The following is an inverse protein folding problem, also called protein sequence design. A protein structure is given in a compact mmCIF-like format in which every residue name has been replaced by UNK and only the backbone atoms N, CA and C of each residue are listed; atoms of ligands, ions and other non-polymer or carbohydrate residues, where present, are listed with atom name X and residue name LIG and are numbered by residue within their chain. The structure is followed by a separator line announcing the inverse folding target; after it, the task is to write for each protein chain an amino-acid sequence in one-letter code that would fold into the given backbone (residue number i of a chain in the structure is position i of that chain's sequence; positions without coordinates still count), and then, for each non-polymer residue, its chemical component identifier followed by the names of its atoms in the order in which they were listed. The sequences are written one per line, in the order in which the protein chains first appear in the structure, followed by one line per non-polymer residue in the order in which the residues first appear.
data_IF_065590862846
#
_entry.id   IF_065590862846
#
_cell.length_a   1.000
_cell.length_b   1.000
_cell.length_c   1.000
_cell.angle_alpha   90.00
_cell.angle_beta   90.00
_cell.angle_gamma   90.00
#
_symmetry.space_group_name_H-M   'P 1'
#
loop_
_entity.id
_entity.type
_entity.pdbx_description
1 polymer ?
#
# COMPACT_ATOMS: atom_id res chain seq x y z
N UNK A 1 -25.56 -8.82 5.61
CA UNK A 1 -25.13 -9.68 5.02
C UNK A 1 -25.22 -9.79 3.51
N UNK A 2 -24.66 -9.95 2.89
CA UNK A 2 -24.32 -10.19 1.23
C UNK A 2 -23.89 -11.22 1.49
N UNK A 3 -24.60 -12.36 0.32
CA UNK A 3 -24.22 -13.80 -0.05
C UNK A 3 -23.49 -13.82 -0.69
N UNK A 4 -22.08 -14.82 -0.71
CA UNK A 4 -21.20 -14.66 -1.04
C UNK A 4 -21.42 -16.32 -2.12
N UNK A 5 -22.24 -15.96 -3.05
CA UNK A 5 -22.19 -16.70 -4.00
C UNK A 5 -21.20 -17.27 -4.76
N UNK A 6 -21.51 -18.69 -3.93
CA UNK A 6 -20.23 -20.17 -4.36
C UNK A 6 -19.94 -19.93 -6.39
N UNK A 7 -18.95 -18.96 -6.70
CA UNK A 7 -18.96 -19.04 -8.04
C UNK A 7 -18.56 -20.58 -8.58
N UNK A 8 -19.47 -21.02 -9.45
CA UNK A 8 -19.02 -22.02 -10.34
C UNK A 8 -17.68 -21.72 -10.96
N UNK A 9 -16.89 -23.10 -10.83
CA UNK A 9 -15.51 -22.70 -11.70
C UNK A 9 -15.92 -22.43 -13.06
N UNK A 10 -15.10 -21.44 -13.62
CA UNK A 10 -15.32 -20.52 -14.92
C UNK A 10 -15.12 -21.68 -15.96
N UNK A 11 -16.29 -20.99 -16.68
CA UNK A 11 -16.68 -22.33 -17.86
C UNK A 11 -15.60 -22.27 -18.83
N UNK A 12 -14.55 -21.75 -18.79
CA UNK A 12 -13.32 -22.08 -19.79
C UNK A 12 -12.84 -23.31 -18.60
N UNK A 13 -12.43 -23.44 -17.35
CA UNK A 13 -11.80 -24.40 -16.98
C UNK A 13 -12.65 -25.62 -17.11
N UNK A 14 -13.77 -25.45 -17.66
CA UNK A 14 -14.82 -27.09 -16.93
C UNK A 14 -14.55 -27.28 -18.46
N UNK A 15 -14.75 -26.90 -19.43
CA UNK A 15 -14.64 -27.02 -20.86
C UNK A 15 -13.37 -27.65 -21.48
N UNK A 16 -12.26 -27.18 -21.07
CA UNK A 16 -10.82 -27.65 -21.16
C UNK A 16 -10.80 -28.77 -20.33
N UNK A 17 -11.52 -28.79 -19.20
CA UNK A 17 -10.97 -30.26 -18.50
C UNK A 17 -11.89 -31.24 -18.90
N UNK A 18 -13.11 -31.11 -19.67
CA UNK A 18 -13.84 -31.98 -20.98
C UNK A 18 -12.85 -32.25 -21.52
N UNK A 19 -12.44 -31.91 -22.32
CA UNK A 19 -11.48 -31.66 -23.72
C UNK A 19 -10.35 -32.78 -23.35
N UNK A 20 -9.65 -32.25 -22.17
CA UNK A 20 -8.54 -33.13 -21.64
C UNK A 20 -9.38 -34.58 -21.00
N UNK A 21 -9.75 -34.76 -20.49
CA UNK A 21 -10.76 -35.85 -20.17
C UNK A 21 -11.09 -36.50 -21.55
N UNK A 22 -11.55 -36.06 -22.17
CA UNK A 22 -12.02 -36.94 -23.75
C UNK A 22 -10.35 -37.26 -23.79
N UNK A 23 -10.18 -36.28 -24.66
CA UNK A 23 -8.35 -36.88 -25.01
C UNK A 23 -7.78 -37.94 -24.19
N UNK A 24 -7.25 -37.83 -23.02
CA UNK A 24 -7.57 -38.97 -22.15
C UNK A 24 -7.51 -40.03 -22.17
N UNK A 25 -9.26 -40.13 -22.28
CA UNK A 25 -9.95 -41.60 -22.98
C UNK A 25 -9.77 -42.08 -23.73
N UNK A 26 -9.82 -40.79 -24.64
CA UNK A 26 -9.96 -41.68 -25.92
C UNK A 26 -7.80 -41.71 -26.33
N UNK A 27 -6.91 -41.57 -25.41
CA UNK A 27 -5.76 -42.52 -25.17
C UNK A 27 -5.95 -43.43 -24.94
N UNK A 28 -6.03 -43.60 -23.30
CA UNK A 28 -6.62 -44.77 -23.35
C UNK A 28 -6.47 -46.00 -23.84
N UNK A 29 -8.01 -45.39 -24.64
CA UNK A 29 -8.42 -46.59 -24.87
C UNK A 29 -7.92 -47.32 -25.78
N UNK A 30 -7.37 -46.72 -26.87
CA UNK A 30 -6.48 -47.18 -27.87
C UNK A 30 -5.24 -47.30 -27.49
N UNK A 31 -4.91 -47.10 -26.22
CA UNK A 31 -3.39 -48.09 -25.79
C UNK A 31 -3.73 -49.62 -24.89
N UNK A 32 -5.16 -49.04 -24.58
CA UNK A 32 -5.71 -50.99 -23.44
C UNK A 32 -5.95 -52.25 -24.73
N UNK A 33 -6.32 -51.74 -25.93
CA UNK A 33 -6.64 -53.09 -26.20
C UNK A 33 -5.73 -54.88 -26.49
N UNK A 34 -4.70 -54.35 -26.19
CA UNK A 34 -3.84 -55.69 -25.66
C UNK A 34 -4.12 -56.04 -24.14
N UNK A 35 -5.04 -57.08 -23.81
CA UNK A 35 -4.93 -57.91 -22.90
C UNK A 35 -5.37 -57.60 -20.83
N UNK A 36 -6.52 -57.49 -20.50
CA UNK A 36 -7.11 -58.17 -19.73
C UNK A 36 -8.62 -57.63 -19.68
N UNK A 37 -9.19 -59.06 -19.31
CA UNK A 37 -10.28 -59.05 -18.94
C UNK A 37 -10.57 -58.66 -17.26
N UNK A 38 -10.98 -57.63 -16.83
CA UNK A 38 -11.67 -57.02 -15.00
C UNK A 38 -13.49 -56.93 -15.08
N UNK A 39 -14.26 -57.31 -15.36
CA UNK A 39 -15.46 -57.28 -15.19
C UNK A 39 -15.70 -56.21 -13.96
N UNK A 40 -16.52 -55.09 -13.95
CA UNK A 40 -17.27 -54.46 -12.35
C UNK A 40 -18.39 -54.89 -12.84
N UNK A 41 -19.16 -55.52 -11.97
CA UNK A 41 -20.75 -55.50 -11.66
C UNK A 41 -20.37 -54.80 -10.26
N UNK A 42 -21.26 -53.30 -10.15
CA UNK A 42 -21.68 -53.01 -8.97
C UNK A 42 -21.62 -51.47 -9.47
N UNK A 43 -22.59 -51.14 -9.88
CA UNK A 43 -23.43 -49.89 -9.48
C UNK A 43 -22.95 -48.13 -9.59
N UNK A 44 -23.70 -47.67 -10.31
CA UNK A 44 -23.67 -46.20 -10.95
C UNK A 44 -23.52 -45.77 -12.13
N UNK A 45 -24.36 -45.71 -12.86
CA UNK A 45 -24.27 -44.84 -14.23
C UNK A 45 -24.06 -43.53 -14.05
N UNK A 46 -23.24 -42.93 -15.29
CA UNK A 46 -22.99 -41.41 -15.06
C UNK A 46 -24.07 -41.14 -16.87
N UNK A 47 -25.12 -41.47 -17.49
CA UNK A 47 -25.40 -40.77 -18.64
C UNK A 47 -25.08 -39.55 -19.18
N UNK A 48 -24.15 -39.34 -19.40
CA UNK A 48 -23.37 -37.48 -20.05
C UNK A 48 -23.40 -38.15 -21.83
N UNK A 49 -24.64 -38.49 -22.39
CA UNK A 49 -24.86 -38.59 -23.84
C UNK A 49 -26.45 -37.74 -24.04
N UNK A 50 -25.77 -36.25 -23.39
CA UNK A 50 -27.10 -35.27 -23.61
C UNK A 50 -26.77 -34.22 -23.87
N UNK A 51 -25.92 -33.31 -24.79
CA UNK A 51 -26.37 -31.59 -25.07
C UNK A 51 -25.98 -32.15 -26.37
N UNK A 52 -26.92 -31.56 -27.83
CA UNK A 52 -26.87 -31.10 -28.76
C UNK A 52 -25.73 -30.53 -29.49
N UNK A 53 -25.63 -31.65 -30.35
CA UNK A 53 -24.94 -31.37 -31.51
C UNK A 53 -25.68 -29.83 -32.36
N UNK A 54 -24.39 -28.71 -32.12
CA UNK A 54 -24.49 -27.37 -32.83
C UNK A 54 -24.14 -27.88 -34.11
N UNK A 55 -24.97 -27.95 -35.26
CA UNK A 55 -25.10 -28.21 -36.25
C UNK A 55 -24.51 -27.10 -37.24
N UNK A 56 -23.56 -27.19 -37.73
CA UNK A 56 -22.70 -25.69 -38.76
C UNK A 56 -24.16 -25.88 -39.98
N UNK A 57 -24.51 -25.13 -40.36
CA UNK A 57 -24.99 -25.33 -41.97
C UNK A 57 -24.17 -24.39 -42.65
N UNK A 58 -23.29 -25.06 -43.98
CA UNK A 58 -22.95 -24.58 -44.61
C UNK A 58 -21.09 -24.79 -45.11
N UNK A 59 -20.95 -25.87 -44.45
CA UNK A 59 -19.60 -26.60 -45.48
C UNK A 59 -19.74 -27.52 -46.38
N UNK A 60 -19.79 -26.74 -47.73
CA UNK A 60 -19.88 -27.62 -48.36
C UNK A 60 -18.58 -28.21 -49.09
N UNK A 61 -18.56 -29.70 -48.61
CA UNK A 61 -17.32 -30.70 -48.78
C UNK A 61 -17.24 -30.81 -50.54
N UNK A 62 -16.99 -30.05 -51.34
CA UNK A 62 -16.58 -30.04 -52.64
C UNK A 62 -15.55 -31.42 -52.84
N UNK A 63 -15.89 -32.71 -52.83
CA UNK A 63 -15.45 -33.63 -53.39
C UNK A 63 -14.85 -33.52 -54.85
N UNK A 64 -13.51 -33.27 -54.97
CA UNK A 64 -13.13 -33.41 -56.52
C UNK A 64 -12.58 -34.87 -56.66
N UNK A 65 -13.62 -35.51 -57.29
CA UNK A 65 -13.57 -37.00 -58.07
C UNK A 65 -11.38 -36.68 -58.92
N UNK A 66 -10.84 -37.57 -58.79
CA UNK A 66 -9.71 -37.80 -59.65
C UNK A 66 -10.30 -38.03 -60.96
N UNK A 67 -9.76 -36.88 -62.00
CA UNK A 67 -10.12 -37.05 -63.49
C UNK A 67 -9.38 -38.46 -63.96
N UNK A 68 -10.37 -39.31 -64.45
CA UNK A 68 -9.62 -40.10 -65.75
C UNK A 68 -9.09 -40.23 -66.99
N UNK A 69 -7.51 -40.65 -67.03
CA UNK A 69 -6.35 -40.37 -68.11
C UNK A 69 -7.14 -40.50 -69.59
N UNK A 70 -6.83 -39.58 -70.54
CA UNK A 70 -7.03 -39.63 -71.90
C UNK A 70 -5.90 -40.44 -72.47
N UNK A 71 -5.68 -41.02 -73.66
CA UNK A 71 -4.52 -42.19 -74.04
C UNK A 71 -3.19 -41.17 -75.33
N UNK A 72 -2.66 -42.07 -75.21
CA UNK A 72 -1.55 -41.48 -75.95
C UNK A 72 -1.30 -41.14 -77.57
N UNK A 73 -0.51 -40.25 -78.24
CA UNK A 73 -0.28 -40.21 -78.98
C UNK A 73 1.26 -39.63 -79.16
N UNK A 74 2.56 -40.55 -79.73
CA UNK A 74 3.68 -40.74 -80.03
C UNK A 74 4.34 -38.98 -80.60
N UNK A 75 5.42 -38.85 -80.01
CA UNK A 75 6.73 -38.59 -81.12
C UNK A 75 8.32 -38.27 -80.13
N UNK A 76 9.07 -38.77 -80.14
CA UNK A 76 10.46 -38.01 -80.17
C UNK A 76 10.89 -37.98 -78.13
N UNK A 77 12.03 -39.23 -78.51
CA UNK A 77 13.37 -39.27 -77.43
C UNK A 77 13.92 -38.65 -77.11
N UNK A 78 14.02 -38.00 -75.77
CA UNK A 78 15.23 -37.87 -75.44
C UNK A 78 16.07 -39.39 -74.40
N UNK A 79 17.40 -39.27 -74.51
CA UNK A 79 18.34 -39.89 -73.88
C UNK A 79 17.19 -40.07 -72.31
N UNK A 80 17.43 -41.30 -71.60
CA UNK A 80 16.84 -41.42 -70.36
C UNK A 80 18.38 -40.61 -69.72
N UNK A 81 17.84 -40.36 -68.20
CA UNK A 81 18.47 -40.04 -67.34
C UNK A 81 18.71 -41.40 -66.32
N UNK A 82 19.80 -41.38 -66.35
CA UNK A 82 20.48 -43.06 -65.28
C UNK A 82 20.09 -42.95 -63.94
N UNK A 83 18.76 -42.65 -63.23
CA UNK A 83 17.93 -42.74 -62.07
C UNK A 83 17.00 -43.32 -62.19
N UNK A 84 16.51 -44.39 -61.60
CA UNK A 84 15.62 -45.50 -61.31
C UNK A 84 14.44 -44.41 -60.88
N UNK A 85 13.00 -44.71 -61.52
CA UNK A 85 12.22 -44.15 -61.14
C UNK A 85 11.03 -44.95 -59.99
N UNK A 86 11.07 -44.12 -58.73
CA UNK A 86 10.64 -44.43 -57.75
C UNK A 86 9.36 -45.30 -58.12
N UNK A 87 9.27 -46.67 -57.50
CA UNK A 87 7.68 -47.04 -57.50
C UNK A 87 7.10 -46.34 -56.73
N UNK A 88 5.84 -46.29 -56.78
CA UNK A 88 4.78 -45.41 -56.58
C UNK A 88 4.08 -45.73 -55.28
N UNK A 89 4.03 -46.90 -54.77
CA UNK A 89 4.08 -47.85 -53.72
C UNK A 89 4.86 -47.60 -52.43
N UNK A 90 6.29 -48.25 -53.14
CA UNK A 90 7.35 -47.82 -52.40
C UNK A 90 7.79 -46.00 -51.88
N UNK A 91 7.34 -45.53 -52.45
CA UNK A 91 7.42 -43.91 -52.18
C UNK A 91 6.34 -43.67 -51.29
N UNK A 92 5.00 -43.87 -51.60
CA UNK A 92 3.93 -43.61 -50.17
C UNK A 92 4.67 -44.12 -49.25
N UNK A 93 5.12 -45.51 -49.41
CA UNK A 93 5.40 -46.17 -47.78
C UNK A 93 6.71 -44.99 -47.11
N UNK A 94 7.60 -45.00 -47.73
CA UNK A 94 8.93 -43.96 -47.77
C UNK A 94 8.43 -42.24 -47.03
N UNK A 95 7.40 -41.94 -47.64
CA UNK A 95 6.46 -41.06 -47.29
C UNK A 95 6.59 -41.13 -46.01
N UNK A 96 5.57 -41.76 -45.81
CA UNK A 96 4.55 -41.99 -44.80
C UNK A 96 5.22 -42.90 -43.46
N UNK A 97 6.15 -43.52 -43.55
CA UNK A 97 7.71 -43.66 -42.52
C UNK A 97 8.15 -42.15 -42.09
N UNK A 98 8.47 -41.85 -42.94
CA UNK A 98 8.96 -40.02 -42.68
C UNK A 98 8.42 -39.34 -41.86
N UNK A 99 6.99 -39.49 -42.42
CA UNK A 99 5.60 -38.51 -41.58
C UNK A 99 5.69 -39.18 -40.13
N UNK A 100 5.48 -40.62 -39.80
CA UNK A 100 5.22 -41.46 -38.50
C UNK A 100 6.55 -40.97 -37.93
N UNK A 101 7.57 -40.84 -38.41
CA UNK A 101 9.11 -40.77 -37.75
C UNK A 101 9.48 -39.58 -37.10
N UNK A 102 8.91 -38.58 -37.88
CA UNK A 102 9.05 -36.69 -37.20
C UNK A 102 7.98 -36.56 -36.45
N UNK A 103 6.67 -37.09 -36.00
CA UNK A 103 5.47 -37.39 -35.46
C UNK A 103 5.75 -37.66 -33.93
N UNK A 104 6.95 -38.95 -34.13
CA UNK A 104 7.52 -39.34 -33.23
C UNK A 104 8.56 -38.71 -32.60
N UNK A 105 9.40 -38.02 -32.90
CA UNK A 105 10.26 -36.84 -32.99
C UNK A 105 10.00 -36.05 -32.38
N UNK A 106 8.49 -35.07 -32.27
CA UNK A 106 7.70 -34.33 -32.09
C UNK A 106 7.14 -34.90 -30.62
N UNK A 107 6.20 -35.91 -30.44
CA UNK A 107 5.74 -35.84 -29.49
C UNK A 107 7.43 -36.56 -27.93
N UNK A 108 8.29 -37.09 -28.85
CA UNK A 108 9.76 -37.38 -27.42
C UNK A 108 9.91 -36.06 -26.91
N UNK A 109 10.02 -34.53 -27.70
CA UNK A 109 10.56 -33.40 -27.96
C UNK A 109 9.34 -32.64 -26.88
N UNK A 110 8.38 -32.59 -27.09
CA UNK A 110 7.20 -32.29 -26.07
C UNK A 110 7.53 -32.82 -24.84
N UNK A 111 7.85 -34.50 -24.48
CA UNK A 111 8.10 -35.19 -23.58
C UNK A 111 9.22 -34.53 -22.79
N UNK A 112 10.32 -34.36 -23.88
CA UNK A 112 11.65 -33.91 -22.74
C UNK A 112 11.65 -32.11 -22.76
N UNK A 113 10.60 -31.43 -23.22
CA UNK A 113 9.94 -30.06 -22.68
C UNK A 113 9.46 -30.21 -21.59
N UNK A 114 8.42 -31.26 -21.56
CA UNK A 114 7.48 -31.08 -19.92
C UNK A 114 8.25 -31.68 -18.88
N UNK A 115 8.89 -32.88 -19.21
CA UNK A 115 10.13 -33.25 -17.54
C UNK A 115 10.71 -32.19 -17.63
N UNK A 116 11.55 -31.31 -17.84
CA UNK A 116 11.83 -30.09 -17.28
C UNK A 116 11.35 -28.97 -16.10
N UNK A 117 9.73 -29.89 -16.12
CA UNK A 117 9.06 -28.81 -15.29
C UNK A 117 8.30 -29.83 -14.38
N UNK A 118 7.82 -30.70 -13.55
CA UNK A 118 8.96 -30.64 -12.44
C UNK A 118 10.32 -31.19 -13.19
N UNK A 119 11.44 -31.15 -12.86
CA UNK A 119 12.96 -31.58 -13.49
C UNK A 119 12.94 -34.04 -12.43
N UNK A 120 12.56 -34.62 -13.69
CA UNK A 120 13.04 -35.69 -13.17
C UNK A 120 14.01 -36.39 -14.32
N UNK A 121 14.88 -37.05 -13.18
CA UNK A 121 16.40 -37.35 -14.29
C UNK A 121 15.77 -38.47 -15.16
N UNK A 122 15.14 -39.27 -14.67
CA UNK A 122 14.84 -40.62 -15.37
C UNK A 122 14.09 -40.18 -16.43
N UNK A 123 13.23 -39.46 -16.73
CA UNK A 123 12.05 -38.97 -17.46
C UNK A 123 12.98 -38.20 -18.64
N UNK A 124 13.47 -37.19 -18.22
CA UNK A 124 14.64 -36.74 -19.45
C UNK A 124 15.46 -37.80 -19.88
N UNK A 125 15.83 -38.06 -19.04
CA UNK A 125 17.33 -39.13 -19.83
C UNK A 125 16.07 -40.34 -20.98
N UNK A 126 14.98 -40.78 -20.33
CA UNK A 126 13.90 -41.58 -21.53
C UNK A 126 13.52 -40.96 -22.80
N UNK A 127 13.28 -39.70 -22.38
CA UNK A 127 12.36 -38.61 -24.05
C UNK A 127 14.04 -38.77 -24.73
N UNK A 128 15.36 -38.11 -24.13
CA UNK A 128 16.46 -37.51 -24.54
C UNK A 128 16.62 -38.63 -25.63
N UNK A 129 16.57 -40.55 -24.94
CA UNK A 129 16.98 -41.60 -25.52
C UNK A 129 16.25 -42.16 -26.83
N UNK A 130 14.87 -41.64 -26.54
CA UNK A 130 13.45 -41.70 -27.30
C UNK A 130 13.93 -40.32 -28.71
N UNK A 131 14.39 -39.33 -28.63
CA UNK A 131 14.60 -38.19 -29.49
C UNK A 131 15.68 -38.71 -30.38
N UNK A 132 17.02 -39.25 -29.72
CA UNK A 132 18.14 -39.61 -30.84
C UNK A 132 17.97 -41.18 -31.35
N UNK A 133 16.73 -41.82 -30.81
CA UNK A 133 16.68 -42.83 -31.48
C UNK A 133 15.72 -42.57 -32.76
N UNK A 134 14.82 -41.66 -32.41
CA UNK A 134 14.29 -40.76 -33.94
C UNK A 134 14.63 -40.35 -35.00
N UNK A 135 15.93 -39.67 -34.83
CA UNK A 135 16.79 -38.80 -35.35
C UNK A 135 17.93 -40.43 -36.21
N UNK A 136 18.14 -41.15 -35.16
CA UNK A 136 18.67 -42.19 -35.75
C UNK A 136 17.62 -43.02 -37.08
N UNK A 137 16.47 -43.18 -36.97
CA UNK A 137 15.82 -43.72 -37.59
C UNK A 137 15.31 -42.67 -39.23
N UNK A 138 15.63 -41.45 -39.07
CA UNK A 138 15.56 -40.33 -40.18
C UNK A 138 16.93 -40.90 -41.26
N UNK A 139 18.11 -41.06 -40.09
CA UNK A 139 18.93 -41.45 -40.90
C UNK A 139 19.03 -42.17 -42.02
N UNK A 140 18.46 -43.60 -40.79
CA UNK A 140 18.55 -44.94 -41.88
C UNK A 140 17.68 -44.29 -42.90
N UNK A 141 16.23 -44.20 -43.28
CA UNK A 141 15.43 -43.68 -43.67
C UNK A 141 16.48 -42.77 -45.02
N UNK A 142 16.85 -42.41 -44.63
CA UNK A 142 17.38 -40.64 -45.72
C UNK A 142 18.76 -41.84 -46.54
N UNK A 143 19.50 -42.53 -45.96
CA UNK A 143 20.82 -43.59 -46.44
C UNK A 143 20.22 -44.69 -47.26
N UNK A 144 18.81 -44.86 -46.66
CA UNK A 144 17.83 -46.20 -47.93
C UNK A 144 17.70 -45.26 -49.17
N UNK A 145 16.87 -44.16 -48.77
CA UNK A 145 16.60 -43.43 -49.89
C UNK A 145 17.26 -43.19 -51.16
N UNK A 146 19.10 -43.06 -50.71
CA UNK A 146 20.09 -42.27 -51.54
C UNK A 146 21.00 -43.94 -52.01
N UNK A 147 20.87 -45.28 -50.95
CA UNK A 147 21.33 -46.27 -51.86
C UNK A 147 20.45 -46.76 -52.98
N UNK A 148 19.13 -46.90 -52.83
CA UNK A 148 17.70 -47.25 -53.65
C UNK A 148 18.29 -46.29 -55.14
N UNK A 149 18.22 -44.78 -54.95
CA UNK A 149 18.99 -44.59 -55.96
C UNK A 149 20.00 -44.50 -56.79
N UNK A 150 20.90 -45.17 -56.30
CA UNK A 150 22.51 -45.28 -56.77
C UNK A 150 22.70 -47.02 -57.06
N UNK A 151 21.76 -47.65 -56.39
CA UNK A 151 21.77 -49.12 -56.42
C UNK A 151 20.99 -49.62 -58.28
N UNK A 152 21.89 -49.95 -59.47
CA UNK A 152 21.10 -50.56 -60.81
C UNK A 152 21.38 -51.76 -60.60
N UNK A 153 21.59 -53.16 -59.48
CA UNK A 153 21.97 -54.26 -59.90
C UNK A 153 21.80 -55.14 -58.51
N UNK A 154 20.53 -54.63 -57.65
CA UNK A 154 20.41 -56.11 -56.70
C UNK A 154 19.02 -55.98 -56.62
N UNK A 155 18.97 -57.59 -56.49
CA UNK A 155 17.54 -57.87 -56.03
C UNK A 155 16.86 -57.06 -54.48
N UNK A 156 15.99 -57.35 -54.55
CA UNK A 156 15.19 -56.43 -53.38
C UNK A 156 15.40 -57.02 -52.27
N UNK A 157 16.76 -56.80 -51.63
CA UNK A 157 16.86 -56.59 -50.36
C UNK A 157 15.65 -55.71 -49.51
N UNK A 158 14.48 -55.52 -49.53
CA UNK A 158 13.75 -54.45 -49.47
C UNK A 158 14.11 -54.66 -47.44
N UNK A 159 14.56 -53.49 -47.10
CA UNK A 159 13.95 -53.14 -45.83
C UNK A 159 12.62 -53.24 -45.59
N UNK A 160 12.47 -53.82 -44.08
CA UNK A 160 10.97 -53.77 -43.97
C UNK A 160 10.44 -52.50 -43.36
N UNK A 161 10.38 -51.23 -44.45
CA UNK A 161 9.35 -50.41 -44.68
C UNK A 161 8.22 -51.25 -44.54
N UNK A 162 7.79 -50.77 -43.09
CA UNK A 162 6.59 -51.36 -42.94
C UNK A 162 5.26 -50.24 -43.69
N UNK A 163 4.07 -51.36 -43.32
CA UNK A 163 3.22 -50.91 -44.50
C UNK A 163 2.36 -49.12 -44.05
N UNK A 164 2.40 -48.62 -45.36
CA UNK A 164 1.74 -47.22 -45.53
C UNK A 164 0.75 -47.27 -44.47
N UNK A 165 -0.32 -47.66 -44.26
CA UNK A 165 -1.07 -47.58 -43.27
C UNK A 165 -0.46 -47.57 -42.11
N UNK A 166 0.17 -48.95 -41.52
CA UNK A 166 0.90 -48.76 -40.34
C UNK A 166 0.81 -47.63 -39.74
N UNK A 167 2.77 -47.02 -40.67
CA UNK A 167 3.43 -45.82 -40.61
C UNK A 167 2.14 -44.49 -40.75
N UNK A 168 0.92 -44.47 -40.95
CA UNK A 168 -0.04 -43.27 -40.74
C UNK A 168 -0.87 -43.99 -39.54
N UNK A 169 -1.16 -44.93 -38.88
CA UNK A 169 -1.32 -45.53 -37.67
C UNK A 169 -0.06 -44.66 -36.40
N UNK A 170 1.20 -44.94 -37.13
CA UNK A 170 2.00 -44.72 -35.66
C UNK A 170 2.13 -42.78 -35.73
N UNK A 171 2.07 -42.34 -36.84
CA UNK A 171 1.81 -41.00 -37.07
C UNK A 171 1.17 -40.24 -36.27
N UNK A 172 -0.40 -41.04 -36.36
CA UNK A 172 -1.62 -40.32 -35.43
C UNK A 172 -1.45 -40.61 -34.01
N UNK A 173 -0.82 -42.22 -33.44
CA UNK A 173 -0.37 -42.04 -31.85
C UNK A 173 0.10 -41.14 -31.48
N UNK A 174 1.26 -40.83 -32.09
CA UNK A 174 2.36 -40.14 -31.91
C UNK A 174 1.71 -38.45 -32.07
N UNK A 175 0.85 -38.15 -32.73
CA UNK A 175 0.14 -36.69 -32.50
C UNK A 175 -1.17 -36.54 -30.94
N UNK A 176 -1.58 -38.08 -31.06
CA UNK A 176 -2.41 -38.23 -29.88
C UNK A 176 -1.16 -37.68 -28.43
N UNK A 177 -0.25 -38.84 -28.36
CA UNK A 177 1.12 -38.80 -27.35
C UNK A 177 1.41 -37.29 -27.81
N UNK A 178 1.59 -36.26 -28.92
CA UNK A 178 2.14 -35.21 -28.23
C UNK A 178 0.97 -33.72 -27.35
N UNK A 179 -0.44 -34.22 -27.97
CA UNK A 179 -1.31 -33.45 -27.63
C UNK A 179 -1.74 -33.57 -26.13
N UNK A 180 -1.48 -35.34 -25.68
CA UNK A 180 -1.80 -35.51 -24.41
C UNK A 180 -0.72 -35.20 -22.93
N UNK A 181 0.30 -34.91 -24.22
CA UNK A 181 1.65 -34.12 -23.08
C UNK A 181 1.18 -32.67 -22.86
N UNK A 182 0.80 -31.58 -24.12
CA UNK A 182 0.51 -30.36 -23.51
C UNK A 182 -0.31 -30.28 -22.91
N UNK A 183 -1.90 -30.84 -23.10
CA UNK A 183 -3.06 -31.32 -21.94
C UNK A 183 -2.55 -31.25 -20.86
N UNK A 184 -1.69 -32.42 -20.62
CA UNK A 184 -1.65 -32.56 -18.95
C UNK A 184 -0.56 -31.07 -18.29
N UNK A 185 0.35 -30.80 -19.35
CA UNK A 185 0.98 -30.09 -18.81
C UNK A 185 0.47 -28.38 -18.51
N UNK A 186 -0.56 -28.12 -19.17
CA UNK A 186 -1.75 -27.16 -19.38
C UNK A 186 -2.77 -27.50 -18.41
N UNK A 187 -3.32 -28.70 -18.10
CA UNK A 187 -3.94 -28.91 -16.89
C UNK A 187 -3.36 -28.87 -15.08
N UNK A 188 -2.40 -29.11 -15.31
CA UNK A 188 -1.30 -28.88 -14.16
C UNK A 188 -1.20 -27.27 -13.78
N UNK A 189 -0.64 -26.55 -14.93
CA UNK A 189 -0.51 -24.98 -15.00
C UNK A 189 -2.02 -24.70 -14.18
N UNK A 190 -3.20 -24.56 -15.09
CA UNK A 190 -4.20 -24.28 -14.40
C UNK A 190 -4.67 -24.78 -12.57
N UNK A 191 -4.81 -25.75 -12.49
CA UNK A 191 -4.57 -26.43 -11.34
C UNK A 191 -3.53 -26.02 -9.90
N UNK A 192 -2.42 -25.09 -10.42
CA UNK A 192 -1.61 -24.49 -10.00
C UNK A 192 -1.94 -22.51 -9.69
N UNK A 193 -2.29 -22.44 -10.69
CA UNK A 193 -3.39 -21.06 -11.10
C UNK A 193 -4.65 -20.86 -9.99
N UNK A 194 -5.33 -22.18 -9.85
CA UNK A 194 -6.83 -22.16 -9.05
C UNK A 194 -6.27 -21.90 -7.62
N UNK A 195 -5.05 -23.22 -7.22
CA UNK A 195 -4.34 -23.14 -5.85
C UNK A 195 -3.87 -21.51 -5.10
N UNK A 196 -3.58 -20.68 -5.78
CA UNK A 196 -3.12 -19.68 -5.79
C UNK A 196 -4.48 -19.11 -5.88
N UNK A 197 -5.15 -18.68 -6.52
CA UNK A 197 -6.62 -17.58 -6.72
C UNK A 197 -7.07 -18.32 -5.35
N UNK A 198 -7.52 -19.55 -5.19
CA UNK A 198 -8.14 -19.62 -3.51
C UNK A 198 -7.08 -18.95 -2.21
N UNK A 199 -5.76 -19.31 -2.44
CA UNK A 199 -4.79 -18.60 -1.51
C UNK A 199 -5.34 -16.97 -1.46
N UNK A 200 -5.34 -16.72 -2.20
CA UNK A 200 -5.35 -15.12 -2.22
C UNK A 200 -6.64 -14.81 -1.87
N UNK A 201 -7.87 -15.48 -2.11
CA UNK A 201 -8.88 -15.41 -1.77
C UNK A 201 -9.51 -15.22 -0.24
N UNK A 202 -8.67 -16.44 -0.03
CA UNK A 202 -8.98 -16.27 1.77
C UNK A 202 -7.88 -15.22 2.21
N UNK A 203 -7.04 -15.11 1.93
CA UNK A 203 -6.23 -13.88 2.37
C UNK A 203 -7.31 -12.95 2.90
N UNK A 204 -7.81 -12.65 1.46
CA UNK A 204 -8.86 -10.91 1.08
C UNK A 204 -10.17 -11.13 2.36
N UNK A 205 -10.46 -12.47 2.37
CA UNK A 205 -11.80 -13.01 3.33
C UNK A 205 -11.23 -12.48 4.83
N UNK A 206 -10.00 -13.01 5.32
CA UNK A 206 -9.16 -12.65 6.68
C UNK A 206 -8.85 -11.06 6.53
N UNK A 207 -8.30 -10.49 6.19
CA UNK A 207 -8.19 -8.92 5.78
C UNK A 207 -9.45 -8.56 6.41
N UNK A 208 -10.92 -8.70 5.00
CA UNK A 208 -12.00 -7.94 5.42
C UNK A 208 -12.73 -8.26 6.83
N UNK A 209 -12.28 -9.42 7.30
CA UNK A 209 -12.65 -9.64 8.39
C UNK A 209 -11.88 -8.49 9.82
N UNK A 210 -10.63 -8.62 9.73
CA UNK A 210 -10.04 -7.98 10.57
C UNK A 210 -10.57 -6.40 10.19
N UNK A 211 -10.89 -5.94 9.09
CA UNK A 211 -10.91 -4.77 8.87
C UNK A 211 -12.67 -3.88 9.65
N UNK A 212 -13.85 -5.20 9.34
CA UNK A 212 -14.67 -5.08 9.94
C UNK A 212 -14.71 -5.15 11.01
N UNK A 213 -13.98 -5.60 12.23
CA UNK A 213 -13.35 -5.77 13.50
C UNK A 213 -13.15 -3.98 13.78
N UNK A 214 -11.73 -3.86 13.39
CA UNK A 214 -11.43 -2.20 13.52
C UNK A 214 -12.60 -1.71 13.42
N UNK A 215 -13.11 -1.61 12.05
CA UNK A 215 -14.23 -0.45 12.13
C UNK A 215 -15.50 -0.47 12.92
N UNK A 216 -15.86 -1.67 13.17
CA UNK A 216 -16.64 -2.08 14.66
C UNK A 216 -16.15 -0.98 15.72
N UNK A 217 -15.05 -1.65 16.18
CA UNK A 217 -14.11 -1.11 17.53
C UNK A 217 -14.29 0.67 16.90
N UNK A 218 -14.04 1.45 16.03
CA UNK A 218 -14.03 2.76 15.49
C UNK A 218 -15.56 3.22 15.65
N UNK A 219 -16.50 2.71 15.76
CA UNK A 219 -17.77 3.20 15.03
C UNK A 219 -18.32 3.15 16.98
N UNK A 220 -17.83 2.29 17.48
CA UNK A 220 -18.37 2.09 18.76
C UNK A 220 -17.81 2.97 20.07
N UNK A 221 -16.50 3.69 19.13
CA UNK A 221 -16.42 5.01 19.97
C UNK A 221 -16.74 6.52 19.36
N UNK A 222 -17.93 5.94 19.11
CA UNK A 222 -18.77 7.64 18.69
C UNK A 222 -19.52 8.77 19.41
N UNK A 223 -18.34 9.02 20.45
CA UNK A 223 -18.20 10.75 21.00
C UNK A 223 -16.75 10.70 21.03
N UNK A 224 -15.52 10.05 20.07
CA UNK A 224 -13.90 10.32 20.32
C UNK A 224 -14.07 11.58 19.39
N UNK A 225 -13.31 12.60 19.87
CA UNK A 225 -12.43 13.73 18.93
C UNK A 225 -11.86 12.84 18.11
N UNK A 226 -11.72 13.23 16.95
CA UNK A 226 -10.75 13.22 15.88
C UNK A 226 -9.56 13.19 16.58
N UNK A 227 -8.27 12.41 17.03
CA UNK A 227 -7.01 12.89 17.58
C UNK A 227 -6.49 13.24 16.29
N UNK A 228 -6.26 13.91 15.55
CA UNK A 228 -4.95 14.44 14.42
C UNK A 228 -4.39 15.37 14.81
N UNK A 229 -3.38 15.17 14.25
CA UNK A 229 -2.17 16.02 13.99
C UNK A 229 -2.79 17.56 13.69
N UNK A 230 -3.37 18.01 12.91
CA UNK A 230 -4.12 18.59 12.47
C UNK A 230 -5.06 19.65 13.17
N UNK A 231 -6.25 18.68 13.48
CA UNK A 231 -6.65 18.96 14.82
C UNK A 231 -5.91 19.32 16.14
N UNK A 232 -4.86 19.38 16.67
CA UNK A 232 -4.24 19.72 17.90
C UNK A 232 -3.27 20.93 17.46
N UNK A 233 -2.70 21.17 16.19
CA UNK A 233 -2.29 22.66 15.37
C UNK A 233 -3.33 23.51 15.61
N UNK A 234 -4.38 23.35 15.23
CA UNK A 234 -5.65 24.07 15.05
C UNK A 234 -5.88 24.46 16.45
N UNK A 235 -5.91 23.54 17.28
CA UNK A 235 -6.12 24.02 19.15
C UNK A 235 -5.34 24.82 19.66
N UNK A 236 -4.05 24.14 19.46
CA UNK A 236 -2.68 25.07 19.46
C UNK A 236 -2.35 26.57 18.72
N UNK A 237 -3.13 26.75 17.46
CA UNK A 237 -3.02 27.62 16.60
C UNK A 237 -3.81 28.81 17.05
N UNK A 238 -5.20 28.44 18.22
CA UNK A 238 -6.40 29.28 18.89
C UNK A 238 -6.05 29.63 20.28
N UNK A 239 -4.96 28.77 20.88
CA UNK A 239 -4.58 28.93 22.27
C UNK A 239 -3.44 30.24 22.39
N UNK A 240 -2.71 30.21 21.11
CA UNK A 240 -1.42 31.03 20.94
C UNK A 240 -2.45 32.58 19.89
N UNK A 241 -3.36 32.05 19.45
CA UNK A 241 -3.89 33.42 19.23
C UNK A 241 -4.56 34.25 20.63
N UNK A 242 -4.95 33.48 21.75
CA UNK A 242 -5.28 34.22 23.12
C UNK A 242 -4.65 34.31 24.10
N UNK A 243 -3.37 33.74 24.21
CA UNK A 243 -1.91 34.01 24.67
C UNK A 243 -1.58 35.34 23.99
N UNK A 244 -1.36 36.03 22.71
CA UNK A 244 -1.16 37.04 22.20
C UNK A 244 -2.12 37.88 22.42
N UNK A 245 -3.45 37.61 22.30
CA UNK A 245 -4.43 38.70 22.58
C UNK A 245 -4.72 39.64 24.39
N UNK A 246 -4.40 37.95 24.94
CA UNK A 246 -3.88 38.88 26.77
C UNK A 246 -2.74 39.54 26.87
N UNK A 247 -1.66 39.07 26.26
CA UNK A 247 -0.23 39.46 26.29
C UNK A 247 -0.46 41.15 26.16
N UNK A 248 -1.20 41.09 24.85
CA UNK A 248 -1.28 42.70 24.05
C UNK A 248 -1.86 43.48 25.25
N UNK A 249 -2.93 43.05 26.05
CA UNK A 249 -4.27 43.77 26.92
C UNK A 249 -2.91 44.05 28.21
N UNK A 250 -2.18 43.13 28.77
CA UNK A 250 -1.58 43.03 30.31
C UNK A 250 -0.45 44.53 29.38
N UNK A 251 0.34 44.47 28.12
CA UNK A 251 0.73 45.56 27.69
C UNK A 251 0.39 46.77 27.83
N UNK A 252 -1.34 47.18 27.12
CA UNK A 252 -1.70 48.35 27.53
C UNK A 252 -1.54 48.87 28.56
N UNK A 253 -2.28 47.80 29.49
CA UNK A 253 -2.19 47.98 30.72
C UNK A 253 -0.94 48.52 31.58
N UNK A 254 -0.05 47.88 31.42
CA UNK A 254 1.49 48.57 32.11
C UNK A 254 2.33 49.80 31.18
N UNK A 255 1.56 50.00 30.34
CA UNK A 255 1.72 50.99 29.77
C UNK A 255 1.12 52.43 30.19
N UNK A 256 0.02 51.86 30.79
CA UNK A 256 -1.33 52.88 31.50
C UNK A 256 -0.57 53.37 32.82
N UNK A 257 -0.14 52.29 33.74
CA UNK A 257 0.37 52.34 34.86
C UNK A 257 1.45 53.21 35.07
N UNK A 258 2.28 53.57 34.11
CA UNK A 258 3.81 54.34 33.61
C UNK A 258 5.07 53.34 33.41
N UNK A 259 5.00 51.75 33.29
CA UNK A 259 5.89 50.68 33.46
C UNK A 259 6.71 51.06 31.94
N UNK A 260 8.13 50.59 32.48
CA UNK A 260 9.07 51.15 31.13
C UNK A 260 9.03 49.15 31.11
N UNK A 261 8.42 48.54 29.76
CA UNK A 261 8.74 47.89 29.31
C UNK A 261 10.00 47.62 28.55
N UNK A 262 10.98 48.09 28.14
CA UNK A 262 12.18 48.17 27.99
C UNK A 262 13.32 47.36 29.14
N UNK A 263 12.73 47.62 30.52
CA UNK A 263 13.10 47.78 31.50
C UNK A 263 12.55 46.48 31.76
N UNK A 264 10.95 45.85 32.13
CA UNK A 264 10.78 44.90 32.07
C UNK A 264 11.11 43.70 31.31
N UNK A 265 11.30 44.11 30.01
CA UNK A 265 11.68 43.10 29.13
C UNK A 265 13.10 42.65 29.61
N UNK A 266 13.98 43.31 29.95
CA UNK A 266 15.40 43.30 30.78
C UNK A 266 15.26 42.04 31.83
N UNK A 267 14.20 42.28 33.01
CA UNK A 267 13.90 41.29 33.89
C UNK A 267 13.72 39.97 33.44
N UNK A 268 12.97 39.69 32.24
CA UNK A 268 12.42 38.29 31.90
C UNK A 268 14.03 37.81 31.40
N UNK A 269 13.99 38.46 30.56
CA UNK A 269 15.59 38.19 29.57
C UNK A 269 16.84 39.14 29.62
N UNK A 270 17.62 38.46 30.95
CA UNK A 270 18.79 39.97 31.44
C UNK A 270 19.99 39.93 29.75
N UNK A 271 19.82 38.47 29.08
CA UNK A 271 21.15 37.90 28.39
C UNK A 271 20.73 39.03 27.19
N UNK A 272 19.82 39.32 26.38
CA UNK A 272 19.43 39.69 25.31
C UNK A 272 18.85 41.42 24.82
N UNK A 273 20.03 41.41 23.97
CA UNK A 273 19.42 42.30 23.32
C UNK A 273 18.92 42.51 22.40
N UNK A 274 17.80 43.62 22.26
CA UNK A 274 16.70 43.97 20.92
C UNK A 274 17.33 44.55 19.68
N UNK A 275 16.87 43.72 18.85
CA UNK A 275 17.33 44.45 17.52
C UNK A 275 16.56 45.19 16.76
N UNK A 276 14.98 45.87 17.54
CA UNK A 276 14.55 46.68 16.94
C UNK A 276 13.68 47.38 18.34
N UNK A 277 13.47 48.13 18.17
CA UNK A 277 12.63 48.87 19.56
C UNK A 277 11.10 48.32 19.18
N UNK A 278 10.59 48.49 20.35
CA UNK A 278 8.94 47.36 20.38
C UNK A 278 9.37 45.75 20.27
N UNK A 279 11.03 45.28 20.00
CA UNK A 279 10.96 44.20 20.14
C UNK A 279 10.81 43.28 21.91
N UNK A 280 10.93 44.66 22.72
CA UNK A 280 10.50 43.81 24.27
C UNK A 280 9.18 43.28 24.11
N UNK A 281 7.92 43.32 23.46
CA UNK A 281 6.68 42.70 23.64
C UNK A 281 7.00 41.28 23.37
N UNK A 282 7.87 40.95 22.46
CA UNK A 282 8.42 39.08 22.78
C UNK A 282 8.59 38.74 23.70
N UNK A 283 9.70 39.74 24.86
CA UNK A 283 10.04 38.82 25.88
C UNK A 283 9.05 38.96 26.87
N UNK A 284 8.00 39.99 26.83
CA UNK A 284 6.33 39.83 27.62
C UNK A 284 5.63 38.63 27.50
N UNK A 285 5.51 38.20 26.00
CA UNK A 285 4.63 36.90 25.10
C UNK A 285 5.24 35.99 25.87
N UNK A 286 7.09 35.92 25.87
CA UNK A 286 7.48 35.10 26.17
C UNK A 286 7.56 34.97 27.85
N UNK A 287 7.01 35.47 28.82
CA UNK A 287 7.02 35.70 30.11
C UNK A 287 5.54 35.40 30.49
N UNK A 288 4.56 34.98 29.85
CA UNK A 288 3.11 35.12 29.52
C UNK A 288 3.13 33.37 29.32
N UNK A 289 3.92 33.07 28.21
CA UNK A 289 4.06 31.58 27.18
C UNK A 289 4.54 30.82 28.75
N UNK A 290 5.99 31.07 29.66
CA UNK A 290 6.43 30.65 30.48
C UNK A 290 5.36 30.11 31.82
N UNK A 291 4.53 31.42 32.11
CA UNK A 291 3.80 31.00 32.83
C UNK A 291 2.37 30.38 32.82
N UNK A 292 2.02 30.66 31.76
CA UNK A 292 0.90 29.82 31.42
C UNK A 292 0.96 27.94 30.98
N UNK A 293 2.12 27.64 30.50
CA UNK A 293 2.96 26.32 29.86
C UNK A 293 3.69 25.50 30.74
N UNK A 294 4.06 26.20 32.15
CA UNK A 294 4.62 25.71 33.29
C UNK A 294 3.47 24.59 33.59
N UNK A 295 4.48 22.78 33.82
CA UNK A 295 3.78 22.16 33.84
C UNK A 295 2.91 21.08 33.10
N UNK A 296 3.12 21.71 32.02
CA UNK A 296 2.27 21.04 31.02
C UNK A 296 2.71 19.47 30.59
N UNK A 297 3.83 19.16 30.58
CA UNK A 297 4.30 17.96 30.64
C UNK A 297 4.01 16.79 31.93
N UNK A 298 2.86 17.20 32.71
CA UNK A 298 2.57 16.23 34.02
C UNK A 298 0.79 16.67 33.42
N UNK A 299 0.56 15.17 33.97
CA UNK A 299 -1.21 14.78 33.86
C UNK A 299 -1.83 15.93 34.52
N UNK A 300 -1.39 16.61 35.31
CA UNK A 300 -2.65 17.84 35.74
C UNK A 300 -2.33 19.02 36.01
N UNK A 301 -1.18 19.26 35.02
CA UNK A 301 -0.60 20.67 35.38
C UNK A 301 0.84 21.19 37.06
N UNK A 302 0.85 19.92 37.37
CA UNK A 302 1.26 19.95 38.55
C UNK A 302 0.67 20.53 39.82
N UNK A 303 -1.04 20.20 39.31
CA UNK A 303 -2.47 20.47 40.64
C UNK A 303 -1.27 18.93 41.34
N UNK A 304 -1.59 19.29 42.91
CA UNK A 304 -0.74 18.22 43.62
C UNK A 304 -2.49 16.67 44.10
N UNK A 305 -3.02 16.70 42.66
CA UNK A 305 -4.00 15.62 42.68
C UNK A 305 -3.45 14.24 42.75
N UNK A 306 -3.10 13.68 43.78
CA UNK A 306 -2.63 11.96 43.85
C UNK A 306 -4.03 11.18 43.31
N UNK A 307 -4.13 11.41 41.98
CA UNK A 307 -5.59 10.78 41.64
C UNK A 307 -5.11 10.04 39.99
N UNK A 308 -3.99 8.79 40.16
CA UNK A 308 -3.89 8.31 39.02
C UNK A 308 -4.81 7.91 38.40
N UNK A 309 -5.46 8.55 37.17
CA UNK A 309 -6.62 7.97 36.59
C UNK A 309 -6.08 7.92 34.64
N UNK A 310 -6.47 6.86 34.03
CA UNK A 310 -6.65 6.52 33.35
C UNK A 310 -7.12 7.69 31.52
N UNK A 311 -6.39 7.76 30.42
CA UNK A 311 -6.47 8.49 29.59
C UNK A 311 -8.24 8.62 29.06
N UNK A 312 -9.55 8.47 29.49
CA UNK A 312 -10.45 8.16 29.53
C UNK A 312 -11.01 9.07 30.46
N UNK A 313 -10.78 9.63 31.57
CA UNK A 313 -10.87 10.79 31.95
C UNK A 313 -10.10 11.88 31.22
N UNK A 314 -9.34 12.16 31.20
CA UNK A 314 -9.11 13.51 30.26
C UNK A 314 -9.66 13.80 28.89
N UNK A 315 -10.39 12.69 28.34
CA UNK A 315 -11.09 13.14 27.28
C UNK A 315 -12.84 13.35 28.07
N UNK A 316 -13.22 13.01 28.76
CA UNK A 316 -14.22 13.29 29.27
C UNK A 316 -13.96 14.94 29.64
N UNK A 317 -13.22 15.24 30.56
CA UNK A 317 -12.95 16.59 30.72
C UNK A 317 -12.79 17.30 29.70
N UNK A 318 -12.25 16.83 28.61
CA UNK A 318 -11.96 17.83 27.40
C UNK A 318 -13.60 18.32 26.81
N UNK A 319 -13.81 17.22 27.32
CA UNK A 319 -15.53 17.41 26.43
C UNK A 319 -16.43 18.32 26.78
N UNK A 320 -16.05 17.92 28.59
CA UNK A 320 -17.02 18.88 29.47
C UNK A 320 -16.47 20.56 29.36
N UNK A 321 -14.94 20.75 29.45
CA UNK A 321 -14.83 21.75 28.96
C UNK A 321 -15.04 22.74 27.80
N UNK A 322 -15.13 21.68 26.59
CA UNK A 322 -15.26 22.97 24.98
C UNK A 322 -16.43 22.55 25.60
N UNK A 323 -17.87 22.19 25.69
CA UNK A 323 -19.38 22.29 26.01
C UNK A 323 -19.55 23.09 26.98
N UNK A 324 -19.05 24.12 27.63
CA UNK A 324 -19.71 24.92 28.76
C UNK A 324 -18.50 26.33 28.36
N UNK A 325 -18.75 27.36 28.99
CA UNK A 325 -18.81 28.81 28.28
C UNK A 325 -17.72 28.94 30.15
N UNK A 326 -16.04 29.00 29.37
CA UNK A 326 -15.31 29.10 30.67
C UNK A 326 -15.58 30.34 31.95
N UNK A 327 -16.35 31.52 31.90
CA UNK A 327 -16.35 32.44 32.78
C UNK A 327 -17.68 31.98 33.25
N UNK A 328 -18.45 30.50 33.25
CA UNK A 328 -19.65 30.45 33.60
C UNK A 328 -19.12 29.20 34.59
N UNK A 329 -18.45 28.38 33.83
CA UNK A 329 -17.31 27.43 34.87
C UNK A 329 -16.54 28.08 36.32
N UNK A 330 -16.47 29.08 35.99
CA UNK A 330 -15.76 29.67 37.02
C UNK A 330 -16.70 29.65 38.19
N UNK A 331 -17.75 30.61 37.84
CA UNK A 331 -18.25 31.35 38.91
C UNK A 331 -19.49 30.27 39.56
N UNK A 332 -19.78 28.91 38.59
CA UNK A 332 -20.64 27.68 39.33
C UNK A 332 -20.20 26.50 40.26
N UNK A 333 -18.52 26.36 40.01
CA UNK A 333 -17.82 25.52 40.61
C UNK A 333 -16.26 26.16 40.63
N UNK A 334 -16.00 26.53 42.21
CA UNK A 334 -14.95 27.01 42.16
C UNK A 334 -13.50 26.05 42.70
N UNK A 335 -14.26 24.24 42.73
CA UNK A 335 -13.04 23.67 42.86
C UNK A 335 -12.79 22.57 42.10
N UNK A 336 -13.43 22.90 40.49
CA UNK A 336 -13.33 21.85 39.04
C UNK A 336 -11.48 22.66 39.40
N UNK A 337 -11.32 21.23 38.49
CA UNK A 337 -9.50 21.41 37.80
C UNK A 337 -9.57 22.72 36.96
N UNK A 338 -10.17 23.05 36.40
CA UNK A 338 -10.35 24.32 35.42
C UNK A 338 -9.91 25.53 36.48
N UNK A 339 -10.68 25.68 37.21
CA UNK A 339 -10.75 26.99 38.48
C UNK A 339 -9.65 26.69 39.21
N UNK A 340 -8.99 25.96 39.57
CA UNK A 340 -7.83 25.13 40.05
C UNK A 340 -6.35 25.76 39.11
N UNK A 341 -6.46 25.38 37.97
CA UNK A 341 -5.54 25.87 37.13
C UNK A 341 -5.77 27.35 37.10
N UNK A 342 -6.61 28.15 36.75
CA UNK A 342 -7.02 28.96 36.29
C UNK A 342 -6.57 30.30 37.74
N UNK A 343 -6.55 29.74 38.97
CA UNK A 343 -6.07 30.44 40.16
C UNK A 343 -4.54 30.43 40.42
N UNK A 344 -3.93 29.05 40.39
CA UNK A 344 -2.62 29.00 40.46
C UNK A 344 -1.70 29.40 39.08
N UNK A 345 -2.47 29.92 38.03
CA UNK A 345 -1.81 30.69 36.79
C UNK A 345 -2.11 31.92 36.87
N UNK A 346 -3.17 32.15 37.92
CA UNK A 346 -3.18 34.12 38.23
C UNK A 346 -1.50 33.96 39.04
N UNK A 347 -1.82 33.63 39.72
CA UNK A 347 -1.01 33.61 40.82
C UNK A 347 0.88 33.72 40.14
N UNK A 348 1.18 32.28 39.69
CA UNK A 348 2.13 32.51 38.50
C UNK A 348 2.52 33.67 37.62
N UNK A 349 1.38 34.38 37.15
CA UNK A 349 1.94 35.51 36.00
C UNK A 349 1.52 37.01 36.60
N UNK A 350 0.62 37.64 37.75
CA UNK A 350 0.66 38.39 38.56
C UNK A 350 0.78 38.38 39.38
N UNK A 351 1.83 39.06 39.96
CA UNK A 351 2.62 39.32 40.90
C UNK A 351 1.75 40.74 41.57
N UNK A 352 1.72 40.33 43.11
CA UNK A 352 0.70 41.24 43.87
C UNK A 352 1.15 43.14 43.79
N UNK A 353 2.84 42.81 43.49
CA UNK A 353 3.26 44.32 43.33
C UNK A 353 2.68 45.21 42.10
N UNK A 354 2.66 43.75 40.61
CA UNK A 354 2.47 44.25 39.48
C UNK A 354 0.82 44.23 39.14
N UNK A 355 -0.16 43.47 40.27
CA UNK A 355 -1.83 43.85 40.07
C UNK A 355 -1.28 45.21 40.94
N UNK A 356 -1.27 45.81 42.02
CA UNK A 356 -1.45 47.14 42.28
C UNK A 356 -0.70 47.73 42.05
N UNK A 357 0.54 47.87 41.53
CA UNK A 357 0.63 48.91 40.14
C UNK A 357 -0.21 48.97 39.46
N UNK A 358 -0.70 48.19 38.52
CA UNK A 358 -1.64 48.15 37.44
C UNK A 358 -2.74 48.76 37.75
N UNK A 359 -3.23 48.35 38.88
CA UNK A 359 -5.08 48.28 39.29
C UNK A 359 -5.16 49.37 40.39
N UNK A 360 -4.41 49.81 41.26
CA UNK A 360 -4.57 51.08 42.23
C UNK A 360 -4.05 52.53 41.91
N UNK A 361 -3.58 52.41 41.04
CA UNK A 361 -3.37 54.05 40.07
C UNK A 361 -4.38 54.52 39.57
N UNK A 362 -5.68 53.66 39.48
CA UNK A 362 -6.76 54.28 38.10
C UNK A 362 -7.76 54.58 39.27
N UNK A 363 -7.85 55.09 40.29
CA UNK A 363 -8.97 55.39 41.62
C UNK A 363 -9.78 56.81 41.19
N UNK A 364 -9.02 57.50 40.02
CA UNK A 364 -9.34 59.03 40.17
C UNK A 364 -10.60 59.47 39.10
N UNK A 365 -11.57 59.15 39.46
CA UNK A 365 -13.56 59.38 39.65
C UNK A 365 -14.12 59.39 37.99
N UNK A 366 -13.06 59.35 37.22
CA UNK A 366 -13.50 60.17 35.69
C UNK A 366 -12.86 58.62 35.06
N UNK A 367 -11.93 58.14 35.39
CA UNK A 367 -11.21 56.79 35.40
C UNK A 367 -11.73 55.87 35.77
N UNK A 368 -12.99 55.65 37.03
CA UNK A 368 -13.11 54.47 37.42
C UNK A 368 -14.24 53.79 36.39
N UNK A 369 -14.60 54.46 35.57
CA UNK A 369 -15.39 53.46 34.40
C UNK A 369 -14.79 52.53 33.30
N UNK A 370 -13.71 53.48 33.10
CA UNK A 370 -12.36 53.22 32.31
C UNK A 370 -11.57 51.76 33.03
N UNK A 371 -11.77 52.32 33.89
CA UNK A 371 -10.77 51.05 34.80
C UNK A 371 -11.62 49.62 34.95
N UNK A 372 -13.02 49.94 35.29
CA UNK A 372 -13.86 48.61 35.53
C UNK A 372 -13.69 48.03 34.10
N UNK A 373 -13.88 48.53 32.80
CA UNK A 373 -14.12 48.01 31.72
C UNK A 373 -12.72 47.48 31.60
N UNK A 374 -11.72 48.04 31.73
CA UNK A 374 -10.52 47.73 31.41
C UNK A 374 -9.60 46.17 32.71
N UNK A 375 -10.33 46.18 33.82
CA UNK A 375 -10.61 44.75 34.44
C UNK A 375 -10.94 44.08 33.81
N UNK A 376 -12.34 44.04 33.72
CA UNK A 376 -13.32 43.41 33.17
C UNK A 376 -12.72 42.74 31.74
N UNK A 377 -12.15 43.48 30.92
CA UNK A 377 -11.59 43.27 29.45
C UNK A 377 -10.58 42.32 30.18
N UNK A 378 -9.40 42.89 30.89
CA UNK A 378 -7.64 42.07 31.41
C UNK A 378 -8.97 40.64 31.86
N UNK A 379 -9.40 40.48 32.58
CA UNK A 379 -10.01 39.00 33.34
C UNK A 379 -10.70 38.45 32.18
N UNK A 380 -11.48 38.21 31.53
CA UNK A 380 -11.83 38.18 30.52
C UNK A 380 -11.07 37.62 29.36
N UNK A 381 -10.18 38.16 29.28
CA UNK A 381 -8.96 37.91 28.26
C UNK A 381 -7.96 36.90 28.84
N UNK A 382 -7.90 36.59 30.22
CA UNK A 382 -6.84 36.03 30.81
C UNK A 382 -7.92 34.59 30.71
N UNK A 383 -9.23 34.72 31.21
CA UNK A 383 -10.35 33.32 31.16
C UNK A 383 -9.95 32.40 29.56
N UNK A 384 -9.84 33.58 29.04
CA UNK A 384 -10.06 33.08 27.61
C UNK A 384 -8.65 31.91 27.12
N UNK A 385 -7.88 33.30 28.08
CA UNK A 385 -6.09 32.29 27.31
C UNK A 385 -6.17 31.08 28.49
N UNK A 386 -6.16 31.35 29.68
CA UNK A 386 -6.60 30.09 30.09
C UNK A 386 -7.38 29.18 29.53
N UNK A 387 -8.60 28.93 29.11
CA UNK A 387 -9.42 27.93 28.65
C UNK A 387 -8.84 27.58 27.51
N UNK A 388 -8.17 28.12 26.16
CA UNK A 388 -7.51 27.52 25.10
C UNK A 388 -6.35 26.55 25.67
N UNK A 389 -5.56 27.26 26.47
CA UNK A 389 -4.34 26.77 27.03
C UNK A 389 -5.00 25.16 27.80
N UNK A 390 -5.71 25.12 28.90
CA UNK A 390 -6.39 24.09 29.44
C UNK A 390 -7.08 23.12 28.44
N UNK A 391 -7.67 23.55 27.43
CA UNK A 391 -8.11 22.91 26.32
C UNK A 391 -7.21 22.33 25.96
N UNK A 392 -5.82 22.96 25.29
CA UNK A 392 -4.69 22.25 24.39
C UNK A 392 -4.31 20.77 24.83
N UNK A 393 -4.15 21.46 26.33
CA UNK A 393 -3.48 20.04 27.55
C UNK A 393 -4.46 19.08 27.57
N UNK A 394 -5.68 19.07 28.04
CA UNK A 394 -6.44 18.24 27.99
C UNK A 394 -6.52 17.12 26.31
N UNK A 395 -6.76 17.96 25.70
CA UNK A 395 -6.24 17.54 24.36
C UNK A 395 -4.96 16.73 24.30
N UNK A 396 -3.82 17.12 24.41
CA UNK A 396 -2.75 16.13 24.68
C UNK A 396 -2.74 15.11 25.32
N UNK A 397 -3.10 14.85 26.60
CA UNK A 397 -2.82 13.70 27.25
C UNK A 397 -3.90 12.88 26.38
N UNK A 398 -4.86 13.13 25.22
CA UNK A 398 -5.65 12.19 24.89
C UNK A 398 -5.32 11.03 23.87
N UNK A 399 -3.69 11.90 23.53
CA UNK A 399 -3.68 11.34 22.17
C UNK A 399 -2.19 9.92 22.96
N UNK A 400 -1.56 9.15 22.06
CA UNK A 400 -0.89 8.06 22.62
C UNK A 400 -0.03 7.56 21.07
N UNK A 401 1.35 7.96 22.01
CA UNK A 401 1.81 8.30 23.13
C UNK A 401 1.38 10.13 23.37
N UNK A 402 1.53 10.39 24.37
CA UNK A 402 0.94 11.85 25.38
C UNK A 402 1.93 13.29 24.25
N UNK A 403 1.54 13.91 23.64
CA UNK A 403 2.25 15.59 23.06
C UNK A 403 3.26 15.23 24.47
N UNK A 404 4.29 15.80 23.61
CA UNK A 404 5.24 16.35 24.37
C UNK A 404 5.53 17.35 23.87
N UNK A 405 5.47 18.49 25.31
CA UNK A 405 6.10 20.15 25.43
C UNK A 405 7.82 20.08 25.15
N UNK A 406 8.56 20.82 24.27
CA UNK A 406 9.77 21.55 24.17
C UNK A 406 9.76 23.21 24.12
N UNK A 407 10.62 23.60 24.75
CA UNK A 407 11.45 24.34 24.71
C UNK A 407 13.28 24.86 24.53
N UNK A 408 13.44 25.94 23.85
CA UNK A 408 14.64 25.84 23.13
C UNK A 408 15.65 26.86 24.15
N UNK A 409 16.90 26.34 24.37
CA UNK A 409 17.86 27.10 25.41
C UNK A 409 18.30 28.53 24.68
N UNK A 410 18.52 29.29 25.47
CA UNK A 410 19.18 30.74 25.20
C UNK A 410 20.64 30.24 24.50
N UNK A 411 21.17 30.90 23.85
CA UNK A 411 22.21 30.66 23.39
C UNK A 411 22.90 29.78 21.72
N UNK A 412 21.74 28.66 21.68
CA UNK A 412 22.03 27.17 21.32
C UNK A 412 21.53 27.67 19.20
N UNK A 413 22.38 27.39 18.42
CA UNK A 413 22.10 27.40 17.17
C UNK A 413 20.49 27.38 16.76
N UNK A 414 20.60 28.27 15.67
CA UNK A 414 19.37 27.99 15.07
C UNK A 414 18.97 26.97 14.37
N UNK A 415 17.71 25.74 14.42
CA UNK A 415 17.58 25.01 13.43
C UNK A 415 16.36 24.93 13.22
N UNK A 416 15.86 25.24 11.63
CA UNK A 416 15.02 25.02 10.96
C UNK A 416 14.25 23.67 11.07
N UNK A 417 14.43 23.15 11.33
CA UNK A 417 13.34 22.00 11.52
C UNK A 417 12.82 21.94 12.91
N UNK A 418 12.71 22.51 13.82
CA UNK A 418 12.22 22.61 15.12
C UNK A 418 12.05 23.66 15.41
N UNK A 419 12.46 25.20 14.70
CA UNK A 419 12.48 26.37 15.24
C UNK A 419 11.83 27.13 14.18
N UNK A 420 10.97 27.92 14.50
CA UNK A 420 10.46 29.23 13.78
C UNK A 420 10.93 30.65 14.24
N UNK A 421 11.47 31.08 13.50
CA UNK A 421 11.97 32.67 13.50
C UNK A 421 10.56 33.74 13.67
N UNK A 422 10.29 34.41 14.79
CA UNK A 422 8.73 35.28 14.84
C UNK A 422 8.95 36.10 14.02
N UNK A 423 9.92 36.72 13.56
CA UNK A 423 10.37 37.89 12.97
C UNK A 423 9.87 37.76 11.29
N UNK A 424 9.55 36.23 10.53
CA UNK A 424 9.47 35.30 9.47
C UNK A 424 8.29 35.54 9.32
N UNK A 425 7.14 36.15 10.42
CA UNK A 425 5.62 35.64 10.14
C UNK A 425 5.15 37.35 10.08
N UNK A 426 6.28 38.18 10.53
CA UNK A 426 5.11 39.80 9.57
C UNK A 426 6.60 40.22 8.55
N UNK A 427 6.13 39.88 7.55
CA UNK A 427 6.79 40.92 6.38
C UNK A 427 7.86 41.50 6.75
N UNK A 428 8.80 41.21 6.52
CA UNK A 428 10.14 41.42 5.95
C UNK A 428 10.81 40.53 4.80
N UNK A 429 10.50 40.40 3.37
CA UNK A 429 11.36 39.60 2.23
C UNK A 429 12.80 40.19 2.33
N UNK A 430 12.96 41.27 2.90
CA UNK A 430 14.14 42.40 2.80
C UNK A 430 15.78 41.78 4.02
N UNK A 431 15.20 40.70 5.37
CA UNK A 431 16.09 40.12 5.90
C UNK A 431 16.25 39.72 5.52
N UNK A 432 17.77 39.25 4.47
CA UNK A 432 19.13 38.16 4.31
C UNK A 432 19.70 38.26 5.74
N UNK A 433 18.85 37.47 6.44
CA UNK A 433 19.59 37.14 7.74
C UNK A 433 20.84 36.02 7.26
N UNK A 434 21.85 36.15 7.60
CA UNK A 434 22.56 34.98 7.35
C UNK A 434 22.52 33.97 8.49
N UNK A 435 21.13 32.95 7.97
CA UNK A 435 20.86 32.14 9.48
C UNK A 435 21.50 30.92 9.82
N UNK A 436 23.04 30.90 9.06
CA UNK A 436 24.15 29.94 9.11
C UNK A 436 24.61 30.53 10.52
N UNK A 437 24.55 31.48 11.00
CA UNK A 437 24.72 32.20 12.42
C UNK A 437 24.23 32.83 13.47
N UNK A 438 22.45 32.09 13.18
CA UNK A 438 21.63 32.49 14.00
C UNK A 438 21.95 32.16 15.77
N UNK A 439 21.94 32.89 16.71
CA UNK A 439 21.45 32.19 18.29
C UNK A 439 20.09 32.68 18.72
N UNK A 440 19.73 31.76 19.03
CA UNK A 440 18.35 31.64 19.75
C UNK A 440 18.89 32.43 20.88
N UNK A 441 18.19 33.73 20.93
CA UNK A 441 18.06 34.49 22.19
C UNK A 441 17.02 34.12 23.44
N UNK A 442 15.63 33.60 23.19
CA UNK A 442 14.59 33.14 23.97
C UNK A 442 13.40 32.17 22.98
N UNK A 443 13.29 31.10 23.60
CA UNK A 443 11.68 30.86 23.58
C UNK A 443 10.98 31.98 23.49
N UNK A 444 10.30 32.16 22.49
CA UNK A 444 9.09 33.55 22.63
C UNK A 444 7.33 32.12 22.84
N UNK A 445 7.50 30.83 22.24
CA UNK A 445 5.93 30.30 22.16
C UNK A 445 7.21 28.93 22.70
N UNK A 446 7.02 27.73 23.14
CA UNK A 446 7.04 26.43 22.90
C UNK A 446 6.98 25.70 21.99
N UNK A 447 7.78 24.60 21.41
CA UNK A 447 7.01 23.47 20.42
C UNK A 447 6.89 22.24 20.80
N UNK A 448 5.93 21.49 19.89
CA UNK A 448 5.34 20.37 20.57
C UNK A 448 5.93 19.36 19.83
N UNK A 449 5.77 17.98 20.23
CA UNK A 449 6.26 16.86 19.11
C UNK A 449 4.80 15.62 19.49
N UNK A 450 4.33 15.71 18.74
CA UNK A 450 2.63 14.65 18.31
C UNK A 450 3.23 13.57 17.84
N UNK A 451 3.49 12.65 18.03
CA UNK A 451 4.19 11.36 17.75
C UNK A 451 5.56 11.80 17.48
N UNK A 452 5.51 11.26 15.82
CA UNK A 452 6.74 11.61 14.56
C UNK A 452 6.60 13.08 14.34
N UNK A 453 5.77 14.07 14.56
CA UNK A 453 5.60 15.17 13.89
C UNK A 453 6.08 16.55 14.99
N UNK A 454 6.93 17.19 14.58
CA UNK A 454 7.40 18.14 15.44
C UNK A 454 6.51 19.12 14.73
N UNK A 455 5.79 20.24 15.90
CA UNK A 455 5.20 21.72 15.83
C UNK A 455 6.25 22.40 16.62
N UNK A 456 6.79 23.54 15.62
CA UNK A 456 8.20 24.43 15.55
C UNK A 456 7.55 25.31 16.88
N UNK A 457 9.15 25.32 17.71
CA UNK A 457 9.12 26.33 18.90
C UNK A 457 9.07 27.71 18.16
N UNK A 458 9.05 29.11 18.59
CA UNK A 458 8.58 30.03 17.87
C UNK A 458 9.76 30.85 18.90
N UNK A 459 11.01 31.06 17.93
CA UNK A 459 12.05 31.61 18.93
C UNK A 459 12.49 33.07 18.44
N UNK A 460 12.62 34.19 19.31
CA UNK A 460 13.35 35.34 18.73
C UNK A 460 15.10 35.21 18.88
N UNK A 461 15.42 35.73 17.56
CA UNK A 461 16.99 35.53 16.73
C UNK A 461 18.02 36.61 17.85
N UNK A 462 18.87 36.35 17.99
CA UNK A 462 19.90 37.63 18.16
C UNK A 462 21.19 37.08 17.36
N UNK A 463 22.02 37.94 17.56
CA UNK A 463 24.05 37.61 16.87
C UNK A 463 23.80 38.35 15.16
N UNK A 464 22.79 39.49 15.01
CA UNK A 464 22.64 39.39 13.26
C UNK A 464 22.47 41.08 13.62
N UNK A 465 23.45 41.90 13.44
CA UNK A 465 23.45 43.04 12.65
C UNK A 465 22.32 43.34 11.63
N UNK A 466 21.19 44.09 11.71
CA UNK A 466 20.16 44.49 10.30
C UNK A 466 21.35 45.67 10.07
N UNK A 467 21.12 45.34 8.73
CA UNK A 467 22.19 46.29 7.52
C UNK A 467 21.37 47.40 7.55
#
# INVERSE_FOLDING_TARGET
MREVETSSPPQFSAMFQKLAMAVKAKTYEFFTEDGESINPEGGGGFSLLDSTEDFIPDQKVVVLKPDSPPKTKTLLKPKPPRVRKLDTQMGLSLISSIFATLSSFEASYLQLQAAHAPFVEETVKAADRALVSNLQKLSDLKQFYRTHRQSLDLETDSLPIGSCLESRVQENQSKLRALGTVSNRLQGEMDGKDLRVWTLRNKLSEIQKSNSKLSKRLSESDGGVVLSVRVYESVLGDAFRDVKRFTKVLIELMEKAGWDLDLAASYVHPEVEFVKKGHNRYALLSYVCLGMFRGFDGEGFDLDDDDGEDSSSSLRELMQHVSSNPMELLERDKECGFSRFCDKKYHELIHPSMESSIFSNMDRNEAVLSSWRSLSTFYESFVAMASSVWTLHKLALCFDPAVEIFRVESGVDFSIVFMENVLRRREDKKLSMNLDRAKVGFTVVPGFKVGCTVIQSQVYLTGFKCK
#
